data_IF_825197202021
#
_entry.id   IF_825197202021
#
_cell.length_a   1.000
_cell.length_b   1.000
_cell.length_c   1.000
_cell.angle_alpha   90.00
_cell.angle_beta   90.00
_cell.angle_gamma   90.00
#
_symmetry.space_group_name_H-M   'P 1'
#
loop_
_entity.id
_entity.type
_entity.pdbx_description
1 polymer ?
#
# COMPACT_ATOMS: atom_id res chain seq x y z
N UNK A 1 45.33 -12.49 4.41
CA UNK A 1 44.33 -11.27 4.96
C UNK A 1 44.08 -11.53 6.00
N UNK A 2 43.78 -10.58 6.46
CA UNK A 2 43.72 -10.70 8.08
C UNK A 2 42.17 -10.47 8.55
N UNK A 3 42.28 -11.07 9.83
CA UNK A 3 40.48 -11.77 10.26
C UNK A 3 40.08 -10.11 10.25
N UNK A 4 40.55 -9.18 10.57
CA UNK A 4 39.91 -7.83 11.11
C UNK A 4 39.24 -6.92 9.73
N UNK A 5 40.36 -7.51 8.42
CA UNK A 5 39.55 -7.07 7.20
C UNK A 5 38.49 -8.04 6.44
N UNK A 6 38.14 -9.04 6.98
CA UNK A 6 37.12 -9.94 7.04
C UNK A 6 35.38 -9.75 7.82
N UNK A 7 36.17 -9.18 9.13
CA UNK A 7 34.96 -8.34 10.09
C UNK A 7 34.29 -7.47 9.74
N UNK A 8 35.15 -6.42 8.88
CA UNK A 8 35.00 -5.26 8.44
C UNK A 8 33.99 -5.18 6.89
N UNK A 9 34.43 -6.42 6.28
CA UNK A 9 33.68 -6.33 4.71
C UNK A 9 32.33 -6.94 5.31
N UNK A 10 32.24 -7.93 6.44
CA UNK A 10 31.06 -8.76 7.35
C UNK A 10 30.04 -7.34 7.34
N UNK A 11 30.30 -6.67 8.31
CA UNK A 11 29.26 -5.38 8.72
C UNK A 11 29.46 -4.39 7.48
N UNK A 12 29.71 -4.56 6.64
CA UNK A 12 29.61 -3.54 5.40
C UNK A 12 28.21 -3.83 4.72
N UNK A 13 28.53 -5.40 4.16
CA UNK A 13 27.76 -5.59 3.89
C UNK A 13 26.27 -6.18 4.76
N UNK A 14 26.27 -6.29 5.76
CA UNK A 14 24.91 -6.47 6.48
C UNK A 14 24.08 -5.20 6.64
N UNK A 15 25.17 -3.76 6.75
CA UNK A 15 24.77 -2.75 7.05
C UNK A 15 23.79 -2.27 5.18
N UNK A 16 24.30 -2.49 4.41
CA UNK A 16 24.21 -2.32 2.92
C UNK A 16 22.96 -3.65 3.06
N UNK A 17 22.81 -4.61 2.94
CA UNK A 17 21.85 -5.82 2.68
C UNK A 17 20.08 -5.27 3.56
N UNK A 18 20.18 -5.16 4.58
CA UNK A 18 19.57 -4.11 5.67
C UNK A 18 18.72 -2.43 5.30
N UNK A 19 19.39 -1.60 4.78
CA UNK A 19 18.72 -0.78 3.79
C UNK A 19 18.46 -0.91 2.29
N UNK A 20 19.33 -1.92 1.88
CA UNK A 20 18.13 -2.20 0.21
C UNK A 20 16.55 -3.08 1.23
N UNK A 21 16.46 -3.87 1.61
CA UNK A 21 15.63 -4.55 2.13
C UNK A 21 14.59 -3.96 2.69
N UNK A 22 14.92 -2.92 3.63
CA UNK A 22 13.75 -1.65 4.37
C UNK A 22 13.53 -0.70 2.92
N UNK A 23 14.32 -0.72 1.87
CA UNK A 23 13.88 0.35 1.00
C UNK A 23 12.55 -0.53 -0.10
N UNK A 24 13.07 -1.81 -0.24
CA UNK A 24 12.30 -2.45 -1.11
C UNK A 24 11.02 -2.91 -0.35
N UNK A 25 10.90 -3.21 1.17
CA UNK A 25 9.93 -3.54 1.62
C UNK A 25 8.73 -2.05 2.08
N UNK A 26 9.17 -0.99 1.96
CA UNK A 26 8.45 -0.34 2.54
C UNK A 26 8.22 0.56 1.00
N UNK A 27 8.65 0.21 0.27
CA UNK A 27 8.03 0.69 -1.27
C UNK A 27 7.03 -0.45 -1.93
N UNK A 28 7.16 -1.48 -1.54
CA UNK A 28 6.35 -2.43 -1.79
C UNK A 28 4.76 -2.37 -0.91
N UNK A 29 4.94 -2.06 0.25
CA UNK A 29 3.90 -1.60 1.34
C UNK A 29 3.08 -0.16 0.82
N UNK A 30 4.09 0.61 0.74
CA UNK A 30 3.59 2.03 0.29
C UNK A 30 3.12 2.36 -1.12
N UNK A 31 3.20 1.30 -2.27
CA UNK A 31 3.26 1.09 -3.72
C UNK A 31 1.22 0.23 -3.15
N UNK A 32 1.11 -0.46 -2.29
CA UNK A 32 0.08 -1.45 -1.98
C UNK A 32 -0.76 -0.85 -1.60
N UNK A 33 -0.59 -0.09 -0.39
CA UNK A 33 -1.27 0.85 0.43
C UNK A 33 -2.03 2.08 -0.59
N UNK A 34 -0.96 2.54 -1.08
CA UNK A 34 -1.07 3.74 -2.12
C UNK A 34 -2.36 3.56 -2.92
N UNK A 35 -2.17 2.14 -3.42
CA UNK A 35 -3.05 2.08 -4.74
C UNK A 35 -4.33 1.29 -4.21
N UNK A 36 -4.57 0.38 -2.98
CA UNK A 36 -5.65 0.20 -2.82
C UNK A 36 -6.61 2.11 -2.10
N UNK A 37 -5.80 2.71 -1.21
CA UNK A 37 -6.40 3.93 -0.93
C UNK A 37 -7.02 4.76 -2.50
N UNK A 38 -5.90 4.83 -3.03
CA UNK A 38 -6.11 5.45 -4.15
C UNK A 38 -7.47 4.98 -5.10
N UNK A 39 -7.67 3.49 -5.30
CA UNK A 39 -8.56 3.04 -5.68
C UNK A 39 -9.75 3.29 -5.14
N UNK A 40 -9.65 3.34 -3.63
CA UNK A 40 -11.35 3.34 -2.92
C UNK A 40 -11.77 4.88 -2.77
N UNK A 41 -10.72 5.87 -2.73
CA UNK A 41 -10.80 7.43 -2.86
C UNK A 41 -11.32 8.11 -4.06
N UNK A 42 -10.94 7.35 -5.60
CA UNK A 42 -11.37 7.34 -6.31
C UNK A 42 -12.48 7.10 -6.97
N UNK A 43 -13.18 5.28 -6.77
CA UNK A 43 -15.01 4.97 -6.66
C UNK A 43 -15.52 5.40 -5.47
N UNK A 44 -15.02 6.18 -4.24
CA UNK A 44 -15.89 7.12 -3.44
C UNK A 44 -16.24 8.50 -4.14
N UNK A 45 -14.76 8.92 -5.01
CA UNK A 45 -15.25 10.77 -5.41
C UNK A 45 -16.22 9.80 -6.74
N UNK A 46 -16.39 9.17 -7.33
CA UNK A 46 -17.29 9.02 -8.56
C UNK A 46 -18.53 8.68 -8.23
N UNK A 47 -18.71 7.70 -7.02
CA UNK A 47 -19.92 7.86 -6.43
C UNK A 47 -20.90 8.81 -5.71
N UNK A 48 -19.96 9.76 -4.81
CA UNK A 48 -20.08 11.02 -4.31
C UNK A 48 -20.49 12.26 -5.68
N UNK A 49 -20.05 11.86 -6.72
CA UNK A 49 -20.35 12.66 -7.98
C UNK A 49 -21.91 11.86 -8.83
N UNK A 50 -22.01 11.20 -8.22
CA UNK A 50 -23.17 10.66 -8.64
C UNK A 50 -23.14 9.91 -10.29
N UNK A 51 -22.01 9.77 -10.45
CA UNK A 51 -21.48 8.93 -11.53
C UNK A 51 -21.38 7.42 -11.88
N UNK A 52 -21.38 7.03 -10.47
CA UNK A 52 -21.39 5.29 -10.02
C UNK A 52 -22.37 5.02 -9.31
N UNK A 53 -23.03 3.79 -9.54
CA UNK A 53 -24.15 3.08 -8.38
C UNK A 53 -22.92 2.92 -7.14
N UNK A 54 -23.49 2.68 -6.02
CA UNK A 54 -23.31 1.93 -5.50
C UNK A 54 -22.87 0.36 -5.38
N UNK A 55 -23.16 -0.44 -6.28
CA UNK A 55 -22.99 -1.42 -6.97
C UNK A 55 -21.58 -1.64 -7.39
N UNK A 56 -21.80 -0.74 -8.52
CA UNK A 56 -20.18 -0.81 -9.63
C UNK A 56 -19.22 -0.35 -8.83
N UNK A 57 -19.35 0.24 -7.81
CA UNK A 57 -18.80 1.35 -6.93
C UNK A 57 -18.05 0.21 -5.98
N UNK A 58 -18.98 -0.77 -5.47
CA UNK A 58 -18.24 -1.78 -4.35
C UNK A 58 -17.20 -2.80 -5.37
N UNK A 59 -17.97 -3.42 -6.76
CA UNK A 59 -17.09 -4.33 -7.69
C UNK A 59 -16.13 -3.89 -7.93
N UNK A 60 -15.74 -2.40 -8.45
CA UNK A 60 -14.71 -1.74 -8.71
C UNK A 60 -13.34 -1.95 -7.14
N UNK A 61 -14.44 -1.82 -6.45
CA UNK A 61 -13.01 -1.49 -5.09
C UNK A 61 -12.87 -2.62 -4.62
N UNK A 62 -13.61 -3.94 -4.99
CA UNK A 62 -13.41 -4.88 -4.96
C UNK A 62 -14.03 -5.79 -3.48
N UNK A 63 -14.95 -4.78 -2.77
CA UNK A 63 -15.83 -5.15 -1.43
C UNK A 63 -17.47 -5.47 -1.78
N UNK A 64 -18.05 -5.92 -0.80
CA UNK A 64 -19.23 -5.86 -0.49
C UNK A 64 -19.99 -4.43 -0.34
N UNK A 65 -20.95 -4.76 -1.29
CA UNK A 65 -22.56 -3.36 -1.50
C UNK A 65 -22.24 -2.67 0.06
N UNK A 66 -22.21 -3.84 1.05
CA UNK A 66 -22.85 -3.15 2.58
C UNK A 66 -21.65 -2.82 3.14
N UNK A 67 -20.19 -3.39 2.81
CA UNK A 67 -18.84 -3.04 3.38
C UNK A 67 -18.80 -1.39 2.90
N UNK A 68 -18.95 -1.07 1.39
CA UNK A 68 -18.80 0.42 0.73
C UNK A 68 -20.09 1.16 0.86
N UNK A 69 -21.02 0.38 1.64
CA UNK A 69 -22.21 1.70 2.02
C UNK A 69 -21.71 1.89 3.94
N UNK A 70 -21.52 0.97 4.48
CA UNK A 70 -20.48 1.97 5.56
C UNK A 70 -19.12 2.43 5.65
N UNK A 71 -18.04 2.71 4.70
CA UNK A 71 -17.31 3.13 4.23
C UNK A 71 -17.84 4.47 3.85
N UNK A 72 -18.92 4.58 3.32
CA UNK A 72 -19.31 5.95 3.08
C UNK A 72 -19.89 6.84 4.44
N UNK A 73 -21.09 5.77 4.94
CA UNK A 73 -21.56 5.87 6.02
C UNK A 73 -20.83 6.23 7.14
N UNK A 74 -19.49 6.19 7.47
CA UNK A 74 -18.01 6.40 8.41
C UNK A 74 -17.10 7.39 7.77
N UNK A 75 -17.66 7.90 6.69
CA UNK A 75 -16.61 8.74 6.21
C UNK A 75 -17.93 10.20 6.13
N UNK A 76 -18.91 10.09 6.36
CA UNK A 76 -20.07 11.36 6.18
C UNK A 76 -20.37 11.61 7.87
#
# INVERSE_FOLDING_TARGET
MTYNQTLMEIEEQGKNAGRIEGRKEGRIEGRKEGRREGRIETVLSLFKKSKLTAEEAAEEAGITVEEFKKIVADMS
#
